data_IF_200100824185
#
_entry.id   IF_200100824185
#
_cell.length_a   1.000
_cell.length_b   1.000
_cell.length_c   1.000
_cell.angle_alpha   90.00
_cell.angle_beta   90.00
_cell.angle_gamma   90.00
#
_symmetry.space_group_name_H-M   'P 1'
#
loop_
_entity.id
_entity.type
_entity.pdbx_description
1 polymer ?
#
# COMPACT_ATOMS: atom_id res chain seq x y z
N UNK A 1 6.91 27.97 27.95
CA UNK A 1 6.54 27.15 27.57
C UNK A 1 6.30 25.83 28.02
N UNK A 2 4.88 24.12 27.70
CA UNK A 2 5.01 23.59 28.37
C UNK A 2 6.37 22.28 27.89
N UNK A 3 7.43 21.92 28.47
CA UNK A 3 8.42 21.02 28.27
C UNK A 3 7.37 19.41 27.68
N UNK A 4 6.22 19.54 27.47
CA UNK A 4 5.69 17.90 27.11
C UNK A 4 5.97 18.04 25.50
N UNK A 5 6.27 16.75 25.22
CA UNK A 5 6.38 16.32 23.53
C UNK A 5 5.10 15.64 23.33
N UNK A 6 4.81 15.76 22.06
CA UNK A 6 3.39 15.08 22.05
C UNK A 6 3.77 14.29 20.62
N UNK A 7 2.94 13.36 20.34
CA UNK A 7 3.06 12.49 19.15
C UNK A 7 1.43 12.52 18.65
N UNK A 8 1.89 12.27 17.00
CA UNK A 8 0.19 12.01 16.21
C UNK A 8 0.42 10.42 15.71
N UNK A 9 -0.50 9.74 16.40
CA UNK A 9 -0.91 8.49 15.79
C UNK A 9 -2.23 8.31 14.48
N UNK A 10 -1.66 8.47 13.74
CA UNK A 10 -3.01 7.93 12.37
C UNK A 10 -3.06 6.63 12.16
N UNK A 11 -4.46 6.38 12.53
CA UNK A 11 -5.07 5.25 11.78
C UNK A 11 -6.17 5.04 10.70
N UNK A 12 -5.63 4.62 9.80
CA UNK A 12 -6.30 4.23 8.82
C UNK A 12 -7.32 3.01 8.32
N UNK A 13 -8.21 3.25 8.86
CA UNK A 13 -9.71 2.24 9.04
C UNK A 13 -9.93 1.95 7.05
N UNK A 14 -10.92 1.37 7.05
CA UNK A 14 -11.61 0.89 6.09
C UNK A 14 -12.77 1.83 5.20
N UNK A 15 -12.96 2.60 6.15
CA UNK A 15 -14.00 3.67 6.07
C UNK A 15 -13.67 5.61 6.31
N UNK A 16 -12.69 5.88 6.61
CA UNK A 16 -12.36 6.71 7.55
C UNK A 16 -10.57 6.70 8.12
N UNK A 17 -10.01 7.97 8.31
CA UNK A 17 -8.67 7.78 9.07
C UNK A 17 -9.05 8.48 10.40
N UNK A 18 -8.44 8.15 11.21
CA UNK A 18 -8.65 8.90 12.59
C UNK A 18 -7.00 9.36 12.90
N UNK A 19 -6.54 10.67 13.31
CA UNK A 19 -5.42 11.52 14.05
C UNK A 19 -5.55 11.46 15.40
N UNK A 20 -5.03 10.88 16.21
CA UNK A 20 -4.64 11.18 17.80
C UNK A 20 -3.58 11.61 18.54
N UNK A 21 -3.74 13.00 18.72
CA UNK A 21 -2.41 13.66 19.38
C UNK A 21 -2.11 13.11 20.80
N UNK A 22 -1.24 12.17 21.23
CA UNK A 22 -0.93 12.01 22.83
C UNK A 22 0.54 12.78 23.30
N UNK A 23 0.44 13.02 24.88
CA UNK A 23 1.40 13.08 25.26
C UNK A 23 2.63 11.89 25.60
N UNK A 24 3.87 12.23 24.92
CA UNK A 24 4.91 11.09 24.52
C UNK A 24 5.26 10.37 25.63
N UNK A 25 5.26 11.08 27.20
CA UNK A 25 5.34 10.51 28.64
C UNK A 25 4.39 9.84 28.89
N UNK A 26 3.12 10.36 29.50
CA UNK A 26 1.98 9.59 29.95
C UNK A 26 1.27 8.93 29.11
N UNK A 27 1.56 8.75 27.80
CA UNK A 27 0.10 8.24 26.88
C UNK A 27 -1.39 8.85 26.71
N UNK A 28 -1.36 10.17 27.17
CA UNK A 28 -2.59 11.19 27.68
C UNK A 28 -2.88 11.43 26.50
N UNK A 29 -3.74 11.18 25.90
CA UNK A 29 -4.56 11.23 24.30
C UNK A 29 -5.63 13.22 24.35
N UNK A 30 -4.59 13.75 24.07
CA UNK A 30 -5.11 15.34 24.13
C UNK A 30 -6.34 15.37 23.15
N UNK A 31 -6.26 15.02 21.79
CA UNK A 31 -7.32 15.49 21.41
C UNK A 31 -7.18 13.97 19.89
N UNK A 32 -8.22 14.32 19.19
CA UNK A 32 -8.24 13.14 18.32
C UNK A 32 -9.35 13.78 17.51
N UNK A 33 -9.33 13.67 15.72
CA UNK A 33 -10.17 13.84 14.61
C UNK A 33 -10.87 12.62 13.90
N UNK A 34 -11.64 12.62 13.22
CA UNK A 34 -11.63 11.24 12.42
C UNK A 34 -12.63 12.14 10.92
N UNK A 35 -11.98 11.61 10.15
CA UNK A 35 -13.08 11.95 8.92
C UNK A 35 -12.86 10.67 7.75
N UNK A 36 -14.04 10.59 7.58
CA UNK A 36 -14.48 9.44 5.95
C UNK A 36 -14.18 9.78 5.07
N UNK A 37 -13.27 9.00 4.11
CA UNK A 37 -12.84 9.13 2.54
C UNK A 37 -13.71 9.32 2.03
N UNK A 38 -14.18 10.52 1.57
CA UNK A 38 -15.06 11.05 0.42
C UNK A 38 -15.47 10.69 -0.57
N UNK A 39 -14.90 9.94 -1.67
CA UNK A 39 -14.77 9.18 -2.65
C UNK A 39 -15.83 7.62 -2.41
N UNK A 40 -14.64 7.32 -1.34
CA UNK A 40 -15.12 5.81 -0.70
C UNK A 40 -16.92 6.11 -0.06
N UNK A 41 -17.31 7.17 0.43
CA UNK A 41 -18.53 6.84 0.63
C UNK A 41 -19.74 6.97 -0.17
N UNK A 42 -19.23 7.90 -1.41
CA UNK A 42 -19.76 7.83 -2.65
C UNK A 42 -19.75 6.21 -3.31
N UNK A 43 -18.99 5.54 -2.91
CA UNK A 43 -19.08 4.26 -3.03
C UNK A 43 -18.38 3.97 -4.83
N UNK A 44 -17.47 4.70 -5.08
CA UNK A 44 -16.75 4.97 -5.91
C UNK A 44 -15.45 3.73 -6.05
N UNK A 45 -15.47 3.27 -7.54
CA UNK A 45 -14.54 2.47 -7.73
C UNK A 45 -14.62 0.78 -7.13
N UNK A 46 -15.85 1.02 -6.27
CA UNK A 46 -16.61 -0.23 -5.89
C UNK A 46 -17.49 -1.06 -6.14
N UNK A 47 -17.30 -2.49 -6.34
CA UNK A 47 -18.26 -3.19 -7.12
C UNK A 47 -18.53 -4.50 -6.43
N UNK A 48 -19.52 -4.40 -5.46
CA UNK A 48 -19.99 -5.37 -4.34
C UNK A 48 -20.46 -7.04 -5.07
N UNK A 49 -21.05 -6.83 -6.08
CA UNK A 49 -21.61 -7.75 -7.17
C UNK A 49 -20.21 -8.60 -7.43
N UNK A 50 -18.98 -8.35 -7.58
CA UNK A 50 -17.62 -8.47 -8.01
C UNK A 50 -17.03 -8.87 -6.92
N UNK A 51 -17.28 -8.54 -5.36
CA UNK A 51 -16.12 -8.67 -4.65
C UNK A 51 -15.12 -7.41 -4.59
N UNK A 52 -15.32 -6.20 -5.69
CA UNK A 52 -14.47 -5.52 -6.00
C UNK A 52 -14.54 -3.88 -5.11
N UNK A 53 -13.48 -3.88 -4.03
CA UNK A 53 -13.06 -2.85 -3.24
C UNK A 53 -12.20 -2.26 -3.69
N UNK A 54 -12.16 -0.57 -4.16
CA UNK A 54 -10.96 0.21 -4.50
C UNK A 54 -10.72 1.11 -3.13
N UNK A 55 -9.61 1.85 -3.52
CA UNK A 55 -9.72 3.08 -2.66
C UNK A 55 -8.47 4.03 -3.40
N UNK A 56 -9.39 5.51 -3.79
CA UNK A 56 -8.16 6.41 -4.19
C UNK A 56 -7.34 7.31 -3.00
N UNK A 57 -6.10 7.18 -3.61
CA UNK A 57 -5.23 7.91 -2.87
C UNK A 57 -5.06 9.04 -2.49
N UNK A 58 -6.18 9.85 -3.23
CA UNK A 58 -5.80 11.65 -2.77
C UNK A 58 -7.17 11.42 -1.39
N UNK A 59 -8.34 10.43 -1.48
CA UNK A 59 -8.76 10.11 -0.02
C UNK A 59 -7.96 9.69 1.29
N UNK A 60 -6.75 9.62 0.64
CA UNK A 60 -6.23 9.19 2.16
C UNK A 60 -5.02 10.40 2.26
N UNK A 61 -4.58 11.06 1.72
CA UNK A 61 -3.68 12.51 1.00
C UNK A 61 -4.54 13.56 1.99
N UNK A 62 -6.18 13.74 1.66
CA UNK A 62 -6.95 15.18 1.43
C UNK A 62 -8.00 14.44 3.14
N UNK A 63 -8.12 13.22 3.72
CA UNK A 63 -7.96 13.10 4.97
C UNK A 63 -7.42 13.05 5.61
N UNK A 64 -6.28 12.72 5.59
CA UNK A 64 -4.79 13.03 6.50
C UNK A 64 -4.41 14.54 6.90
N UNK A 65 -4.81 15.26 6.06
CA UNK A 65 -4.44 16.50 5.86
C UNK A 65 -5.44 17.43 6.95
N UNK A 66 -6.88 16.77 6.83
CA UNK A 66 -7.81 17.35 7.60
C UNK A 66 -7.52 17.36 9.00
N UNK A 67 -7.66 15.71 9.29
CA UNK A 67 -7.20 15.21 10.63
C UNK A 67 -6.70 15.71 11.18
N UNK A 68 -5.47 15.75 10.85
CA UNK A 68 -4.25 16.25 11.55
C UNK A 68 -4.21 17.98 12.09
N UNK A 69 -4.77 18.64 10.99
CA UNK A 69 -5.26 20.22 11.35
C UNK A 69 -6.16 19.97 12.24
N UNK A 70 -7.59 19.50 11.86
CA UNK A 70 -8.47 19.63 13.37
C UNK A 70 -8.15 19.35 14.41
N UNK A 71 -7.32 18.15 14.44
CA UNK A 71 -6.72 17.64 16.06
C UNK A 71 -6.01 18.37 16.73
N UNK A 72 -4.91 19.58 15.92
CA UNK A 72 -4.23 20.30 16.28
C UNK A 72 -4.73 21.39 16.78
N UNK A 73 -5.64 22.17 15.86
CA UNK A 73 -6.87 23.14 16.52
C UNK A 73 -7.14 22.65 17.49
N UNK A 74 -8.06 21.38 18.24
CA UNK A 74 -8.91 21.42 18.88
C UNK A 74 -7.64 21.11 20.39
N UNK A 75 -6.50 20.70 20.15
CA UNK A 75 -5.04 20.24 21.06
C UNK A 75 -5.41 21.61 21.74
N UNK A 76 -4.91 22.90 21.42
CA UNK A 76 -4.93 24.19 21.74
C UNK A 76 -2.97 24.48 21.53
N UNK A 77 -2.97 26.05 21.55
CA UNK A 77 -1.74 26.41 21.05
C UNK A 77 -0.54 26.29 22.23
N UNK A 78 0.86 25.76 21.20
CA UNK A 78 1.96 25.23 21.50
C UNK A 78 2.07 23.69 21.65
N UNK A 79 0.90 22.99 21.36
CA UNK A 79 1.23 21.73 21.10
C UNK A 79 1.75 21.22 19.45
N UNK A 80 1.07 22.39 18.24
CA UNK A 80 1.81 22.01 17.05
C UNK A 80 3.63 22.04 17.04
N UNK A 81 3.87 22.77 17.97
CA UNK A 81 5.36 23.10 17.75
C UNK A 81 6.11 22.48 18.55
N UNK A 82 5.67 21.75 19.47
CA UNK A 82 5.82 20.43 20.40
C UNK A 82 5.63 19.05 19.92
N UNK A 83 5.27 18.68 18.59
CA UNK A 83 5.14 17.52 17.99
C UNK A 83 6.69 16.99 17.83
N UNK A 84 6.95 15.72 17.86
CA UNK A 84 8.37 15.25 17.97
C UNK A 84 8.30 13.43 16.78
N UNK A 85 7.38 13.53 16.64
CA UNK A 85 6.88 12.22 15.74
C UNK A 85 5.36 11.91 15.31
N UNK A 86 5.28 11.29 14.15
CA UNK A 86 4.08 10.79 14.01
C UNK A 86 4.09 9.24 13.61
N UNK A 87 3.00 8.09 13.59
CA UNK A 87 3.50 7.14 13.23
C UNK A 87 1.85 6.68 12.32
N UNK A 88 1.74 5.67 11.82
CA UNK A 88 1.20 5.21 10.67
C UNK A 88 0.65 3.71 10.98
N UNK A 89 -0.86 3.42 11.60
CA UNK A 89 -1.83 2.64 11.38
C UNK A 89 -2.58 2.63 9.86
N UNK A 90 -2.48 1.01 9.65
CA UNK A 90 -3.28 0.80 8.00
C UNK A 90 -3.71 -0.52 8.04
N UNK A 91 -5.20 -0.44 7.50
CA UNK A 91 -5.37 -1.95 6.92
C UNK A 91 -4.18 -2.65 6.28
N UNK A 92 -4.28 -3.87 6.17
CA UNK A 92 -3.55 -4.94 6.09
C UNK A 92 -3.82 -5.02 4.83
N UNK A 93 -2.79 -5.35 4.15
CA UNK A 93 -2.67 -5.76 2.98
C UNK A 93 -3.63 -4.83 1.65
N UNK A 94 -3.63 -3.45 1.97
CA UNK A 94 -3.93 -2.70 1.16
C UNK A 94 -2.97 -2.02 -0.22
N UNK A 95 -2.51 -2.99 -1.17
CA UNK A 95 -1.42 -2.39 -1.77
C UNK A 95 -1.91 -1.59 -3.64
N UNK A 96 -1.40 -0.78 -3.90
CA UNK A 96 -1.37 -0.09 -5.34
C UNK A 96 0.08 -0.16 -6.24
N UNK A 97 -0.21 0.14 -7.83
CA UNK A 97 0.88 0.05 -8.32
C UNK A 97 1.65 1.59 -8.55
N UNK A 98 2.64 1.28 -8.75
CA UNK A 98 3.38 2.95 -8.91
C UNK A 98 4.25 2.76 -9.72
N UNK A 99 4.38 4.18 -10.87
CA UNK A 99 5.10 4.08 -11.44
C UNK A 99 6.79 4.24 -11.01
N UNK A 100 8.10 4.40 -11.68
CA UNK A 100 9.15 4.80 -11.34
C UNK A 100 9.42 5.61 -9.98
N UNK A 101 8.95 6.78 -10.02
CA UNK A 101 8.80 7.66 -9.25
C UNK A 101 8.09 7.02 -7.65
N UNK A 102 7.89 6.34 -7.82
CA UNK A 102 6.56 5.89 -6.64
C UNK A 102 4.98 6.50 -6.53
N UNK A 103 4.59 7.33 -7.46
CA UNK A 103 3.54 8.16 -7.66
C UNK A 103 2.54 6.57 -8.28
N UNK A 104 1.47 6.62 -7.16
CA UNK A 104 0.33 5.73 -7.81
C UNK A 104 -0.49 6.01 -9.22
N UNK A 105 -0.83 4.82 -9.81
CA UNK A 105 -0.97 5.16 -11.39
C UNK A 105 -2.13 5.86 -11.23
N UNK A 106 -2.96 5.86 -10.70
CA UNK A 106 -4.23 6.83 -10.26
C UNK A 106 -4.32 7.98 -10.21
N UNK A 107 -3.27 8.59 -9.88
CA UNK A 107 -2.40 9.77 -9.89
C UNK A 107 -2.39 10.62 -10.62
N UNK A 108 -1.81 9.49 -12.01
CA UNK A 108 -1.86 9.89 -13.62
C UNK A 108 -3.20 10.24 -13.90
N UNK A 109 -2.81 10.96 -15.18
CA UNK A 109 -4.38 11.22 -15.67
C UNK A 109 -4.78 10.44 -16.66
N UNK A 110 -4.31 9.46 -16.83
CA UNK A 110 -4.44 8.11 -17.81
C UNK A 110 -5.14 7.34 -16.99
N UNK A 111 -4.94 7.23 -15.67
CA UNK A 111 -5.31 5.91 -15.06
C UNK A 111 -6.14 6.63 -13.91
N UNK A 112 -6.95 8.36 -13.66
CA UNK A 112 -7.38 8.36 -12.60
C UNK A 112 -8.77 7.90 -12.44
N UNK A 113 -9.27 7.44 -13.17
CA UNK A 113 -10.71 7.13 -13.67
C UNK A 113 -10.45 4.89 -13.10
N UNK A 114 -9.04 4.86 -13.32
CA UNK A 114 -9.06 3.20 -13.48
C UNK A 114 -9.21 2.54 -12.27
N UNK A 115 -10.23 1.72 -12.18
CA UNK A 115 -9.74 1.08 -10.25
C UNK A 115 -9.06 0.05 -10.16
N UNK A 116 -8.19 -0.76 -11.44
CA UNK A 116 -7.10 -1.17 -11.08
C UNK A 116 -5.95 -0.24 -10.97
N UNK A 117 -5.81 0.66 -11.02
CA UNK A 117 -4.75 1.52 -10.58
C UNK A 117 -4.97 2.34 -9.85
N UNK A 118 -5.98 1.83 -8.62
CA UNK A 118 -6.26 2.18 -7.59
C UNK A 118 -5.58 1.46 -6.21
N UNK A 119 -5.42 1.71 -5.06
CA UNK A 119 -5.09 0.44 -4.11
C UNK A 119 -6.51 -0.49 -3.91
N UNK A 120 -6.03 -1.67 -3.87
CA UNK A 120 -6.84 -3.06 -3.55
C UNK A 120 -7.15 -3.11 -1.74
N UNK A 121 -8.08 -2.60 -1.70
CA UNK A 121 -8.48 -2.76 -0.06
C UNK A 121 -8.58 -4.39 0.49
N UNK A 122 -7.85 -4.12 1.65
CA UNK A 122 -7.75 -5.90 2.38
C UNK A 122 -9.52 -6.62 2.24
N UNK A 123 -10.32 -6.20 2.24
CA UNK A 123 -11.58 -6.86 2.23
C UNK A 123 -12.14 -7.01 0.24
N UNK A 124 -10.81 -7.14 -0.56
CA UNK A 124 -11.17 -6.94 -1.78
C UNK A 124 -11.14 -8.71 -2.24
N UNK A 125 -11.83 -9.40 -3.00
CA UNK A 125 -11.76 -10.74 -3.02
C UNK A 125 -11.74 -10.83 -4.60
N UNK A 126 -10.87 -10.54 -5.81
CA UNK A 126 -11.48 -10.20 -6.96
C UNK A 126 -10.56 -11.66 -7.63
N UNK A 127 -9.44 -11.64 -6.16
CA UNK A 127 -8.01 -12.36 -6.49
C UNK A 127 -8.58 -13.94 -5.91
N UNK A 128 -9.63 -13.96 -6.11
CA UNK A 128 -9.54 -15.65 -5.24
C UNK A 128 -8.97 -17.28 -6.21
N UNK A 129 -9.17 -16.90 -7.96
CA UNK A 129 -8.76 -17.26 -8.67
C UNK A 129 -7.24 -17.31 -8.45
N UNK A 130 -6.42 -16.16 -8.48
CA UNK A 130 -5.37 -16.47 -8.27
C UNK A 130 -4.46 -16.59 -7.21
N UNK A 131 -5.22 -16.28 -6.26
CA UNK A 131 -4.77 -16.96 -4.44
C UNK A 131 -4.91 -19.16 -4.73
N UNK A 132 -5.72 -19.34 -5.65
CA UNK A 132 -5.93 -20.93 -5.81
C UNK A 132 -4.65 -21.09 -6.03
N UNK A 133 -4.20 -20.76 -7.43
CA UNK A 133 -2.89 -21.11 -8.31
C UNK A 133 -1.83 -20.84 -7.30
N UNK A 134 -1.57 -19.79 -6.44
CA UNK A 134 -0.46 -19.48 -5.63
C UNK A 134 -0.56 -20.43 -4.42
N UNK A 135 -1.43 -21.19 -3.98
CA UNK A 135 -1.66 -22.43 -3.01
C UNK A 135 -1.04 -23.35 -3.95
N UNK A 136 -1.67 -23.86 -5.07
CA UNK A 136 -1.72 -25.14 -5.40
C UNK A 136 0.14 -25.40 -6.30
N UNK A 137 0.74 -24.05 -6.27
CA UNK A 137 2.13 -24.00 -6.57
C UNK A 137 3.04 -24.49 -5.58
N UNK A 138 2.54 -23.69 -4.76
CA UNK A 138 3.00 -23.48 -3.33
C UNK A 138 3.99 -24.99 -2.89
N UNK A 139 2.29 -26.24 -2.89
CA UNK A 139 2.30 -27.24 -2.42
C UNK A 139 3.22 -28.12 -3.25
N UNK A 140 3.59 -27.92 -4.39
CA UNK A 140 4.49 -28.78 -5.41
C UNK A 140 5.55 -28.43 -5.13
N UNK A 141 6.09 -27.34 -4.49
CA UNK A 141 7.36 -26.78 -3.77
C UNK A 141 8.08 -27.76 -2.96
N UNK A 142 9.50 -28.06 -3.04
CA UNK A 142 10.17 -28.70 -1.87
C UNK A 142 9.93 -28.49 -0.84
N UNK A 143 9.72 -26.87 -0.73
CA UNK A 143 9.45 -26.45 1.03
C UNK A 143 7.89 -25.76 0.36
N UNK A 144 7.16 -26.28 1.47
CA UNK A 144 5.43 -25.59 1.21
C UNK A 144 5.34 -24.38 2.15
N UNK A 145 5.65 -23.04 1.23
CA UNK A 145 5.83 -21.76 2.69
C UNK A 145 4.72 -21.40 2.98
N UNK A 146 3.49 -22.38 2.81
CA UNK A 146 2.16 -21.83 3.17
C UNK A 146 1.96 -22.37 4.58
N UNK A 147 2.61 -23.11 4.77
CA UNK A 147 3.36 -23.40 6.06
C UNK A 147 3.18 -22.81 7.17
N UNK A 148 4.21 -21.59 7.15
CA UNK A 148 4.74 -20.41 8.36
C UNK A 148 3.53 -19.47 8.09
N UNK A 149 2.49 -19.29 7.40
CA UNK A 149 1.15 -18.45 7.44
C UNK A 149 -0.25 -18.98 7.47
N UNK A 150 -0.27 -20.55 7.95
CA UNK A 150 -1.19 -21.29 8.49
C UNK A 150 -2.13 -22.09 7.57
N UNK A 151 -0.79 -22.41 6.46
CA UNK A 151 -1.26 -23.61 5.26
C UNK A 151 -2.19 -23.27 4.01
N UNK A 152 -2.30 -22.05 4.50
CA UNK A 152 -3.27 -21.35 2.89
C UNK A 152 -2.60 -19.88 2.59
N UNK A 153 -2.29 -19.15 1.60
CA UNK A 153 -2.29 -18.22 0.66
C UNK A 153 -4.02 -17.64 0.90
N UNK A 154 -4.00 -16.16 1.22
CA UNK A 154 -5.31 -15.54 1.46
C UNK A 154 -5.53 -14.80 -0.39
N UNK A 155 -6.39 -14.97 -0.49
CA UNK A 155 -7.10 -13.91 -2.06
C UNK A 155 -6.59 -12.17 -1.29
N UNK A 156 -6.96 -11.98 -0.43
CA UNK A 156 -6.59 -10.72 0.52
C UNK A 156 -4.86 -9.90 0.74
N UNK A 157 -3.68 -11.16 0.08
CA UNK A 157 -2.79 -10.72 0.21
C UNK A 157 -2.21 -10.12 -1.18
N UNK A 158 -0.99 -9.38 -1.22
CA UNK A 158 -0.32 -8.55 -2.15
C UNK A 158 -0.30 -9.47 -3.52
N UNK A 159 0.10 -10.81 -3.80
CA UNK A 159 0.42 -11.72 -4.74
C UNK A 159 -0.64 -12.23 -5.48
N UNK A 160 -1.83 -12.43 -4.82
CA UNK A 160 -2.73 -12.68 -5.35
C UNK A 160 -2.96 -11.94 -6.07
N UNK A 161 -3.48 -10.46 -5.37
CA UNK A 161 -3.68 -8.86 -6.06
C UNK A 161 -3.49 -8.34 -7.13
N UNK A 162 -2.12 -8.63 -7.08
CA UNK A 162 -1.22 -7.94 -7.72
C UNK A 162 -0.76 -8.63 -9.38
N UNK A 163 -1.22 -10.22 -9.37
CA UNK A 163 -1.50 -11.17 -10.28
C UNK A 163 -2.78 -11.40 -11.00
N UNK A 164 -4.16 -10.82 -10.04
CA UNK A 164 -5.49 -10.53 -10.56
C UNK A 164 -5.08 -9.01 -11.45
N UNK A 165 -4.73 -8.20 -11.01
CA UNK A 165 -4.80 -6.76 -11.47
C UNK A 165 -3.98 -6.77 -13.10
N UNK A 166 -2.75 -7.53 -13.25
CA UNK A 166 -1.91 -7.11 -14.08
C UNK A 166 -2.36 -8.25 -15.23
N UNK A 167 -3.01 -9.33 -14.86
CA UNK A 167 -3.47 -9.93 -15.89
C UNK A 167 -5.07 -9.32 -16.50
N UNK A 168 -5.86 -8.66 -15.69
CA UNK A 168 -7.04 -7.79 -16.44
C UNK A 168 -6.83 -6.56 -16.79
N UNK A 169 -5.64 -5.98 -16.36
CA UNK A 169 -5.37 -4.94 -17.06
C UNK A 169 -3.82 -4.69 -17.29
N UNK A 170 -3.82 -4.68 -18.94
CA UNK A 170 -2.81 -4.65 -19.51
C UNK A 170 -1.78 -3.02 -19.62
N UNK A 171 -2.67 -2.09 -19.42
CA UNK A 171 -1.69 -0.66 -19.61
C UNK A 171 -1.54 -0.41 -18.10
N UNK A 172 -1.96 -0.72 -16.83
CA UNK A 172 -1.78 -0.97 -16.35
C UNK A 172 -0.19 -1.84 -15.84
N UNK A 173 -0.39 -2.76 -16.01
CA UNK A 173 0.98 -3.82 -16.52
C UNK A 173 1.99 -2.93 -16.75
N UNK A 174 1.83 -2.62 -18.31
CA UNK A 174 2.90 -1.67 -18.91
C UNK A 174 3.39 -0.14 -17.63
N UNK A 175 2.24 0.10 -17.44
CA UNK A 175 2.66 2.11 -16.32
C UNK A 175 3.13 1.21 -14.91
N UNK A 176 2.85 0.28 -14.46
CA UNK A 176 3.48 -0.15 -13.22
C UNK A 176 4.87 -0.48 -12.95
N UNK A 177 5.72 0.23 -12.86
CA UNK A 177 7.11 -0.13 -11.89
C UNK A 177 7.62 -0.83 -10.97
N UNK A 178 6.66 -0.83 -10.11
CA UNK A 178 6.41 -1.37 -8.54
C UNK A 178 5.55 -1.55 -8.25
N UNK A 179 4.59 -2.33 -7.02
CA UNK A 179 4.11 -2.07 -6.02
C UNK A 179 4.60 -1.27 -4.46
N UNK A 180 3.64 -0.71 -4.05
CA UNK A 180 3.71 -0.49 -2.78
C UNK A 180 2.64 -0.85 -1.40
N UNK A 181 2.77 -1.05 -0.38
CA UNK A 181 1.88 -1.36 0.77
C UNK A 181 0.93 0.16 1.15
N UNK A 182 -0.15 0.13 1.62
CA UNK A 182 -0.34 1.48 1.96
C UNK A 182 0.27 2.09 3.21
N UNK A 183 0.82 1.09 4.14
CA UNK A 183 1.60 1.63 5.56
C UNK A 183 3.10 1.90 4.85
N UNK A 184 3.75 1.89 4.09
CA UNK A 184 4.77 2.26 2.98
C UNK A 184 4.60 3.31 2.72
N UNK A 185 3.41 3.91 1.89
CA UNK A 185 3.30 4.62 0.57
C UNK A 185 3.15 6.25 1.57
N UNK A 186 2.11 6.22 2.76
CA UNK A 186 2.25 7.40 3.33
C UNK A 186 3.39 7.74 4.15
N UNK A 187 4.07 7.59 4.92
CA UNK A 187 5.10 7.54 4.94
C UNK A 187 6.03 8.27 3.99
N UNK A 188 6.07 7.30 3.06
CA UNK A 188 7.03 7.49 1.81
C UNK A 188 6.68 9.19 1.09
N UNK A 189 5.58 9.33 1.25
CA UNK A 189 4.90 10.78 0.80
C UNK A 189 5.31 11.80 1.36
N UNK A 190 5.03 11.96 2.94
CA UNK A 190 5.20 12.80 3.58
C UNK A 190 6.73 13.15 4.20
N UNK A 191 7.77 11.78 3.59
CA UNK A 191 9.11 12.04 3.96
C UNK A 191 9.66 12.81 2.79
N UNK A 192 8.99 12.90 1.44
CA UNK A 192 9.45 13.17 0.22
C UNK A 192 10.58 11.79 -0.66
N UNK A 193 10.13 10.55 0.22
CA UNK A 193 10.73 9.59 -0.35
C UNK A 193 10.65 9.02 -1.05
N UNK A 194 9.44 8.68 -1.78
CA UNK A 194 8.64 8.29 -2.83
C UNK A 194 9.84 7.03 -3.49
N UNK A 195 10.86 7.52 -4.47
CA UNK A 195 11.48 6.94 -5.46
C UNK A 195 12.23 5.52 -4.24
N UNK A 196 11.91 4.26 -5.31
CA UNK A 196 11.86 3.30 -5.19
C UNK A 196 13.08 2.44 -4.68
N UNK A 197 14.25 3.49 -5.42
CA UNK A 197 15.89 2.85 -5.26
C UNK A 197 15.92 2.85 -3.48
N UNK A 198 15.42 3.27 -3.05
CA UNK A 198 15.22 3.74 -1.21
C UNK A 198 14.91 2.36 -0.67
N UNK A 199 13.97 2.26 -1.05
CA UNK A 199 12.63 1.15 -0.59
C UNK A 199 12.93 -0.03 -0.63
N UNK A 200 12.84 -1.47 0.63
CA UNK A 200 13.40 -2.60 0.14
C UNK A 200 11.22 -2.73 -0.38
N UNK A 201 11.23 -2.19 -1.03
CA UNK A 201 10.01 -3.02 -1.77
C UNK A 201 10.23 -3.83 -2.68
N UNK A 202 9.55 -4.94 -3.09
CA UNK A 202 10.07 -6.18 -3.76
C UNK A 202 9.74 -5.52 -5.44
N UNK A 203 10.94 -4.88 -5.96
CA UNK A 203 10.59 -4.70 -7.36
C UNK A 203 10.09 -6.01 -8.28
N UNK A 204 9.03 -5.95 -8.66
CA UNK A 204 9.10 -6.85 -10.10
C UNK A 204 9.89 -6.80 -10.98
N UNK A 205 10.83 -7.30 -11.56
CA UNK A 205 11.63 -6.90 -12.53
C UNK A 205 10.75 -6.97 -13.76
N UNK A 206 10.99 -5.80 -14.55
CA UNK A 206 10.33 -6.01 -15.73
C UNK A 206 10.53 -7.21 -16.57
N UNK A 207 9.99 -8.26 -16.78
CA UNK A 207 10.31 -9.35 -18.11
C UNK A 207 10.01 -8.82 -19.41
N UNK A 208 10.90 -8.35 -19.73
CA UNK A 208 11.02 -7.50 -21.12
C UNK A 208 12.35 -7.49 -21.60
N UNK A 209 13.09 -8.74 -21.47
CA UNK A 209 13.67 -9.42 -22.25
C UNK A 209 13.76 -10.39 -23.13
N UNK A 210 13.20 -10.77 -24.46
CA UNK A 210 13.34 -11.54 -25.35
C UNK A 210 14.73 -12.24 -25.54
N UNK A 211 14.61 -13.38 -24.79
CA UNK A 211 15.61 -14.59 -25.03
C UNK A 211 16.56 -14.52 -26.19
N UNK A 212 17.31 -13.73 -26.83
CA UNK A 212 17.88 -13.64 -27.92
C UNK A 212 19.39 -15.06 -27.88
N UNK A 213 18.92 -15.85 -27.99
CA UNK A 213 19.89 -16.94 -28.39
C UNK A 213 21.21 -16.78 -29.17
N UNK A 214 21.87 -16.36 -28.59
CA UNK A 214 22.99 -17.08 -29.37
C UNK A 214 24.17 -17.70 -29.22
N UNK A 215 24.21 -18.77 -29.87
CA UNK A 215 25.39 -19.97 -30.25
C UNK A 215 26.15 -19.93 -29.13
N UNK A 216 27.02 -20.29 -28.67
CA UNK A 216 28.37 -20.86 -28.50
C UNK A 216 29.27 -20.52 -27.56
N UNK A 217 28.90 -21.06 -26.84
CA UNK A 217 30.47 -21.50 -25.67
C UNK A 217 30.58 -22.02 -24.24
N UNK A 218 31.42 -23.28 -24.31
CA UNK A 218 31.74 -24.25 -23.96
C UNK A 218 32.30 -23.87 -22.72
N UNK A 219 31.89 -24.72 -21.88
CA UNK A 219 32.27 -24.21 -20.36
C UNK A 219 33.50 -25.84 -20.04
N UNK A 220 34.62 -24.74 -20.09
CA UNK A 220 36.08 -25.68 -19.53
C UNK A 220 35.77 -25.94 -17.99
N UNK A 221 35.79 -27.07 -17.29
CA UNK A 221 35.90 -27.79 -16.21
C UNK A 221 37.57 -27.08 -15.52
N UNK A 222 37.51 -26.30 -14.46
CA UNK A 222 38.89 -26.35 -13.61
C UNK A 222 38.53 -27.22 -12.90
N UNK A 223 39.73 -27.88 -12.54
CA UNK A 223 39.99 -28.77 -11.26
C UNK A 223 40.49 -28.35 -10.12
N UNK A 224 40.00 -28.52 -9.17
CA UNK A 224 40.82 -28.59 -7.67
C UNK A 224 40.02 -29.58 -7.20
#
# INVERSE_FOLDING_TARGET
MSDKKYVIGLDYGSDSARAVIVEAISGEEVSSSVKHYPRWVEGKYCDPAKDQYRQHPLDYIEVMEFIIKDALAQAGAGVAENVVGMSFDTTGSTPVFVNEEGVPLSMLPAFAENPNAMFVLWKDHTAVKEAAEINELARQWKIDYTQYEGGIYSSEWVWAKALHVLRQDEQVRKAAYSWIEHCDWMPALITGKQKLQRWFAVAVPQVTRPCGLKDGMVCRKRNS
#
